data_IF_588569635000
#
_entry.id   IF_588569635000
#
_cell.length_a   1.000
_cell.length_b   1.000
_cell.length_c   1.000
_cell.angle_alpha   90.00
_cell.angle_beta   90.00
_cell.angle_gamma   90.00
#
_symmetry.space_group_name_H-M   'P 1'
#
loop_
_entity.id
_entity.type
_entity.pdbx_description
1 polymer ?
#
# COMPACT_ATOMS: atom_id res chain seq x y z
N UNK A 1 -35.98 -37.47 33.10
CA UNK A 1 -34.69 -37.12 32.63
C UNK A 1 -34.15 -35.99 33.38
N UNK A 2 -32.69 -35.40 33.54
CA UNK A 2 -32.17 -34.00 33.80
C UNK A 2 -32.15 -33.26 32.76
N UNK A 3 -32.47 -32.15 32.64
CA UNK A 3 -32.02 -31.00 32.19
C UNK A 3 -30.87 -30.24 32.09
N UNK A 4 -30.35 -30.71 30.88
CA UNK A 4 -28.62 -29.69 30.37
C UNK A 4 -28.90 -28.45 30.55
N UNK A 5 -28.37 -28.05 31.72
CA UNK A 5 -27.78 -26.20 31.23
C UNK A 5 -26.94 -26.40 30.50
N UNK A 6 -27.23 -25.78 29.00
CA UNK A 6 -26.31 -25.09 27.92
C UNK A 6 -26.08 -23.93 27.86
N UNK A 7 -26.59 -23.24 28.85
CA UNK A 7 -25.56 -21.86 28.70
C UNK A 7 -24.60 -21.37 29.66
N UNK A 8 -23.48 -21.23 29.27
CA UNK A 8 -22.12 -20.96 29.96
C UNK A 8 -22.09 -19.70 30.00
N UNK A 9 -21.45 -19.12 31.61
CA UNK A 9 -21.31 -17.50 31.71
C UNK A 9 -20.18 -16.92 30.82
N UNK A 10 -20.58 -16.06 30.86
CA UNK A 10 -19.70 -15.49 29.99
C UNK A 10 -18.13 -14.45 30.76
N UNK A 11 -17.14 -15.14 29.79
CA UNK A 11 -16.17 -15.20 30.79
C UNK A 11 -15.72 -13.67 30.80
N UNK A 12 -15.28 -12.64 31.50
CA UNK A 12 -14.42 -11.78 32.27
C UNK A 12 -12.96 -11.18 30.57
N UNK A 13 -12.97 -10.62 29.73
CA UNK A 13 -11.89 -10.39 28.99
C UNK A 13 -10.36 -10.24 29.86
N UNK A 14 -9.07 -10.84 29.55
CA UNK A 14 -8.46 -10.57 30.44
C UNK A 14 -8.29 -9.18 29.97
N UNK A 15 -7.13 -8.03 31.49
CA UNK A 15 -7.08 -7.22 30.98
C UNK A 15 -6.14 -6.76 30.06
N UNK A 16 -4.68 -7.35 29.90
CA UNK A 16 -3.57 -7.15 28.75
C UNK A 16 -4.30 -7.58 27.17
N UNK A 17 -5.50 -8.36 26.99
CA UNK A 17 -6.25 -8.52 25.45
C UNK A 17 -6.84 -7.05 25.60
N UNK A 18 -7.67 -6.70 26.65
CA UNK A 18 -8.28 -5.03 26.27
C UNK A 18 -7.27 -4.42 25.97
N UNK A 19 -6.31 -4.07 26.41
CA UNK A 19 -4.99 -3.01 25.98
C UNK A 19 -4.21 -3.41 24.81
N UNK A 20 -4.53 -4.39 23.93
CA UNK A 20 -4.33 -4.91 22.42
C UNK A 20 -5.48 -4.14 21.85
N UNK A 21 -6.69 -4.56 22.39
CA UNK A 21 -7.89 -4.42 21.06
C UNK A 21 -8.16 -2.92 21.30
N UNK A 22 -7.82 -2.06 22.49
CA UNK A 22 -7.94 -0.28 22.60
C UNK A 22 -6.58 0.04 22.05
N UNK A 23 -5.76 -0.35 21.60
CA UNK A 23 -4.41 0.01 20.63
C UNK A 23 -4.78 -0.35 19.11
N UNK A 24 -5.30 -1.42 19.01
CA UNK A 24 -5.91 -1.81 17.51
C UNK A 24 -6.86 -0.69 17.16
N UNK A 25 -7.76 -0.55 18.10
CA UNK A 25 -8.71 0.09 17.54
C UNK A 25 -8.50 2.19 17.66
N UNK A 26 -7.40 2.27 18.44
CA UNK A 26 -6.59 3.93 18.29
C UNK A 26 -6.05 3.88 16.99
N UNK A 27 -5.02 2.54 16.49
CA UNK A 27 -4.96 3.04 15.27
C UNK A 27 -5.43 2.55 14.69
N UNK A 28 -7.02 2.03 14.25
CA UNK A 28 -7.63 1.88 13.24
C UNK A 28 -8.23 3.32 13.13
N UNK A 29 -8.67 4.47 14.60
CA UNK A 29 -9.00 5.73 14.56
C UNK A 29 -8.18 6.74 13.71
N UNK A 30 -7.14 6.44 14.12
CA UNK A 30 -5.80 6.91 13.40
C UNK A 30 -5.77 7.36 12.10
N UNK A 31 -5.61 6.10 11.37
CA UNK A 31 -5.58 5.46 10.03
C UNK A 31 -6.58 6.28 9.29
N UNK A 32 -7.71 6.03 9.99
CA UNK A 32 -9.48 6.90 9.20
C UNK A 32 -9.40 8.03 9.45
N UNK A 33 -8.63 8.90 10.48
CA UNK A 33 -8.55 10.29 10.82
C UNK A 33 -7.30 10.86 9.34
N UNK A 34 -6.19 10.04 9.43
CA UNK A 34 -5.46 10.77 7.97
C UNK A 34 -6.26 10.55 6.69
N UNK A 35 -6.94 9.42 6.42
CA UNK A 35 -7.35 8.80 5.06
C UNK A 35 -8.42 10.31 5.52
N UNK A 36 -9.03 10.59 5.89
CA UNK A 36 -9.76 11.66 5.38
C UNK A 36 -9.29 13.28 5.45
N UNK A 37 -8.04 13.34 6.06
CA UNK A 37 -7.05 14.76 5.66
C UNK A 37 -6.41 14.65 4.62
N UNK A 38 -5.90 13.27 4.12
CA UNK A 38 -5.40 13.50 2.83
C UNK A 38 -6.31 13.51 1.67
N UNK A 39 -7.38 12.82 1.79
CA UNK A 39 -8.66 12.83 0.94
C UNK A 39 -8.87 14.71 0.96
N UNK A 40 -8.82 15.39 1.87
CA UNK A 40 -9.60 16.78 2.11
C UNK A 40 -8.56 17.88 1.26
N UNK A 41 -6.98 16.92 1.50
CA UNK A 41 -5.56 17.40 1.23
C UNK A 41 -5.84 17.27 -0.35
N UNK A 42 -6.22 16.34 -1.13
CA UNK A 42 -6.66 16.31 -2.73
C UNK A 42 -7.88 17.31 -2.93
N UNK A 43 -8.45 17.37 -2.46
CA UNK A 43 -9.48 18.43 -3.04
C UNK A 43 -8.61 19.68 -3.18
N UNK A 44 -7.95 19.92 -2.38
CA UNK A 44 -7.35 21.42 -2.33
C UNK A 44 -6.58 21.46 -3.64
N UNK A 45 -5.33 20.39 -3.08
CA UNK A 45 -4.27 20.52 -3.87
C UNK A 45 -4.09 18.63 -4.77
N UNK A 46 -4.66 18.40 -6.14
CA UNK A 46 -4.36 17.41 -6.88
C UNK A 46 -3.23 16.82 -6.90
N UNK A 47 -2.71 15.61 -6.06
CA UNK A 47 -1.21 15.28 -6.53
C UNK A 47 -1.37 14.98 -7.55
N UNK A 48 -0.11 15.37 -8.59
CA UNK A 48 0.43 15.65 -9.94
C UNK A 48 0.64 14.19 -10.41
N UNK A 49 0.38 14.15 -11.27
CA UNK A 49 1.16 12.34 -12.40
C UNK A 49 2.57 12.08 -11.85
N UNK A 50 2.90 11.06 -12.07
CA UNK A 50 4.17 10.24 -11.86
C UNK A 50 4.42 11.05 -9.99
N UNK A 51 4.25 11.60 -9.33
CA UNK A 51 4.56 12.32 -8.05
C UNK A 51 4.35 11.03 -7.19
N UNK A 52 5.13 10.73 -6.53
CA UNK A 52 5.47 9.57 -5.56
C UNK A 52 4.57 10.20 -4.23
N UNK A 53 3.61 9.56 -4.28
CA UNK A 53 3.04 9.43 -2.52
C UNK A 53 2.91 8.53 -1.78
N UNK A 54 3.59 8.57 -0.63
CA UNK A 54 3.84 7.79 0.66
C UNK A 54 2.68 6.92 0.91
N UNK A 55 1.64 7.04 0.70
CA UNK A 55 0.16 6.63 1.09
C UNK A 55 -0.64 5.73 -0.12
N UNK A 56 -1.48 5.04 -0.03
CA UNK A 56 -2.67 4.83 -1.36
C UNK A 56 -3.64 6.10 -1.21
N UNK A 57 -3.76 6.37 0.26
CA UNK A 57 -5.15 7.39 0.28
C UNK A 57 -4.58 8.68 -0.15
N UNK A 58 -3.18 8.80 0.26
CA UNK A 58 -2.91 10.26 -0.85
C UNK A 58 -3.13 10.56 -1.93
N UNK A 59 -3.43 9.29 -2.90
CA UNK A 59 -3.59 9.38 -4.46
C UNK A 59 -5.08 9.64 -4.71
N UNK A 60 -5.26 10.20 -5.93
CA UNK A 60 -6.89 10.49 -6.18
C UNK A 60 -7.71 8.92 -5.86
N UNK A 61 -9.02 9.04 -5.84
CA UNK A 61 -9.76 7.89 -5.79
C UNK A 61 -10.49 7.43 -7.47
N UNK A 62 -10.16 6.21 -7.11
CA UNK A 62 -10.98 5.82 -8.57
C UNK A 62 -9.82 5.26 -8.86
N UNK A 63 -8.40 5.05 -8.44
CA UNK A 63 -7.32 4.79 -9.66
C UNK A 63 -7.68 3.04 -9.71
N UNK A 64 -7.73 2.29 -11.19
CA UNK A 64 -7.11 1.26 -11.30
C UNK A 64 -6.32 0.61 -11.06
N UNK A 65 -5.78 -0.64 -10.28
CA UNK A 65 -4.58 -1.59 -10.26
C UNK A 65 -5.06 -2.66 -11.08
N UNK A 66 -4.22 -2.51 -11.89
CA UNK A 66 -4.21 -3.63 -13.52
C UNK A 66 -3.48 -5.56 -13.20
N UNK A 67 -3.06 -5.65 -12.03
CA UNK A 67 -2.46 -6.39 -11.60
C UNK A 67 -3.68 -7.52 -10.85
N UNK A 68 -3.40 -8.69 -11.29
CA UNK A 68 -4.06 -9.80 -10.80
C UNK A 68 -3.81 -10.13 -9.37
N UNK A 69 -2.60 -9.65 -8.16
CA UNK A 69 -2.17 -9.62 -7.18
C UNK A 69 -2.60 -8.33 -6.47
N UNK A 70 -2.42 -8.14 -5.37
CA UNK A 70 -3.27 -7.30 -4.34
C UNK A 70 -2.15 -6.39 -4.43
N UNK A 71 -1.62 -4.51 -4.46
CA UNK A 71 -1.36 -3.56 -4.39
C UNK A 71 -0.42 -4.15 -3.55
N UNK A 72 1.13 -4.12 -3.55
CA UNK A 72 2.17 -4.58 -2.68
C UNK A 72 2.75 -3.27 -2.00
N UNK A 73 2.89 -3.34 -0.72
CA UNK A 73 3.00 -2.75 0.29
C UNK A 73 4.14 -1.72 0.32
N UNK A 74 4.39 -0.40 0.57
CA UNK A 74 5.70 -0.32 0.51
C UNK A 74 6.86 -0.89 1.29
N UNK A 75 8.11 -0.96 0.70
CA UNK A 75 8.84 -1.84 0.81
C UNK A 75 9.19 -3.02 0.82
N UNK A 76 8.01 -3.47 0.20
CA UNK A 76 7.86 -4.67 -0.30
C UNK A 76 8.72 -4.86 -1.85
N UNK A 77 9.41 -6.11 -2.17
CA UNK A 77 10.37 -6.43 -2.91
C UNK A 77 9.41 -7.20 -4.14
N UNK A 78 9.58 -6.54 -5.16
CA UNK A 78 8.70 -6.92 -6.85
C UNK A 78 9.45 -7.37 -7.69
N UNK A 79 9.38 -8.40 -8.35
CA UNK A 79 10.20 -8.62 -10.23
C UNK A 79 9.43 -7.75 -11.18
N UNK A 80 10.35 -6.74 -11.65
CA UNK A 80 10.22 -6.50 -13.32
C UNK A 80 10.09 -7.09 -13.93
N UNK A 81 9.12 -6.92 -15.07
CA UNK A 81 9.34 -8.30 -16.18
C UNK A 81 10.02 -7.35 -17.39
N UNK A 82 10.24 -5.81 -17.37
CA UNK A 82 10.41 -5.00 -19.01
C UNK A 82 11.99 -4.86 -19.12
N UNK A 83 12.22 -4.88 -19.70
CA UNK A 83 13.63 -4.34 -20.37
C UNK A 83 14.86 -4.75 -19.34
N UNK A 84 14.61 -4.19 -18.24
CA UNK A 84 15.35 -3.91 -17.44
C UNK A 84 15.38 -5.37 -16.18
N UNK A 85 15.12 -7.11 -16.29
CA UNK A 85 14.45 -7.58 -15.21
C UNK A 85 14.99 -7.56 -14.37
N UNK A 86 14.72 -7.72 -12.93
CA UNK A 86 14.89 -7.76 -11.72
C UNK A 86 14.11 -7.19 -10.44
N UNK A 87 15.09 -7.94 -9.08
CA UNK A 87 13.85 -7.08 -7.99
C UNK A 87 14.47 -5.97 -7.62
N UNK A 88 13.10 -5.04 -7.32
CA UNK A 88 13.07 -3.67 -7.11
C UNK A 88 11.95 -3.59 -5.94
N UNK A 89 12.45 -2.70 -5.44
CA UNK A 89 11.58 -2.13 -3.98
C UNK A 89 10.61 -1.19 -4.35
N UNK A 90 9.62 -1.42 -3.78
CA UNK A 90 8.65 -0.55 -3.80
C UNK A 90 8.83 0.39 -2.76
N UNK A 91 9.08 2.24 -2.81
CA UNK A 91 9.27 3.31 -2.39
C UNK A 91 7.74 3.87 -2.22
N UNK A 92 6.89 3.69 -2.71
CA UNK A 92 5.95 4.84 -2.75
C UNK A 92 4.76 4.42 -4.17
N UNK A 93 3.74 4.82 -3.82
CA UNK A 93 2.88 4.70 -4.93
C UNK A 93 2.77 6.26 -6.00
N UNK A 94 2.43 6.23 -7.27
CA UNK A 94 2.53 7.20 -8.17
C UNK A 94 0.86 6.52 -9.29
N UNK A 95 0.23 7.43 -9.54
CA UNK A 95 -0.90 7.48 -10.42
C UNK A 95 -0.42 8.11 -11.88
N UNK A 96 -0.97 7.43 -12.78
CA UNK A 96 -1.55 8.44 -14.36
C UNK A 96 -2.30 7.86 -14.99
N UNK A 97 -2.91 8.81 -15.96
CA UNK A 97 -4.07 8.33 -16.61
C UNK A 97 -5.29 7.24 -16.03
N UNK A 98 -5.49 7.80 -14.73
CA UNK A 98 -6.58 6.91 -14.13
C UNK A 98 -5.83 5.31 -13.14
N UNK A 99 -4.77 4.94 -13.64
CA UNK A 99 -4.07 3.67 -13.11
C UNK A 99 -2.91 4.32 -11.76
N UNK A 100 -3.53 2.62 -11.13
CA UNK A 100 -2.32 3.14 -10.08
C UNK A 100 -0.95 2.41 -10.45
N UNK A 101 0.19 3.17 -10.02
CA UNK A 101 1.49 2.45 -10.12
C UNK A 101 2.24 2.61 -8.84
N UNK A 102 3.50 1.64 -8.55
CA UNK A 102 4.33 2.27 -8.24
C UNK A 102 5.87 2.72 -7.93
N UNK A 103 6.22 3.63 -7.62
CA UNK A 103 7.88 4.00 -7.66
C UNK A 103 8.76 3.00 -6.70
N UNK A 104 9.20 2.73 -8.18
CA UNK A 104 10.31 1.24 -7.49
C UNK A 104 12.23 2.25 -7.86
N UNK A 105 12.54 1.26 -6.90
CA UNK A 105 14.00 1.15 -6.69
C UNK A 105 14.99 -0.15 -6.98
N UNK A 106 15.55 0.04 -8.08
CA UNK A 106 16.36 -1.73 -7.94
C UNK A 106 17.49 -1.81 -6.55
N UNK A 107 17.12 -3.17 -6.21
CA UNK A 107 17.72 -3.72 -4.99
C UNK A 107 18.95 -3.88 -5.32
N UNK A 108 19.64 -4.00 -6.50
CA UNK A 108 21.00 -3.86 -6.97
C UNK A 108 21.02 -1.95 -7.41
N UNK A 109 22.72 -1.66 -7.14
CA UNK A 109 22.93 -0.85 -7.72
C UNK A 109 23.05 -0.65 -9.00
N UNK A 110 22.81 -0.28 -10.48
CA UNK A 110 22.79 -0.60 -11.56
C UNK A 110 24.30 0.36 -11.45
N UNK A 111 25.82 -0.10 -12.11
CA UNK A 111 26.70 0.53 -12.07
C UNK A 111 26.33 1.97 -12.49
N UNK A 112 26.82 2.76 -11.96
CA UNK A 112 26.47 4.05 -12.20
C UNK A 112 26.74 5.06 -13.22
N UNK A 113 25.84 4.73 -14.48
CA UNK A 113 26.15 5.10 -15.54
C UNK A 113 25.66 6.71 -14.80
N UNK A 114 25.92 7.64 -15.02
CA UNK A 114 25.21 9.13 -14.74
C UNK A 114 24.38 9.64 -15.15
N UNK A 115 23.20 9.08 -16.12
CA UNK A 115 22.20 9.64 -17.00
C UNK A 115 21.34 9.83 -15.77
N UNK A 116 20.59 10.97 -16.10
CA UNK A 116 19.53 11.35 -15.17
C UNK A 116 18.40 10.52 -16.09
N UNK A 117 17.96 9.93 -14.91
CA UNK A 117 17.02 8.58 -15.32
C UNK A 117 15.37 9.58 -15.10
N UNK A 118 14.75 9.16 -16.47
CA UNK A 118 13.43 10.67 -16.38
C UNK A 118 12.72 9.79 -14.98
N UNK A 119 11.84 11.11 -14.34
CA UNK A 119 10.87 10.77 -12.94
C UNK A 119 10.38 9.45 -13.47
N UNK A 120 9.59 9.21 -14.34
CA UNK A 120 8.58 8.44 -15.04
C UNK A 120 9.15 7.28 -15.33
N UNK A 121 10.85 7.04 -14.97
CA UNK A 121 11.11 5.57 -15.07
C UNK A 121 11.49 4.68 -14.43
N UNK A 122 11.09 5.51 -13.00
CA UNK A 122 11.07 4.72 -11.79
C UNK A 122 9.67 4.39 -11.45
N UNK A 123 8.90 4.94 -12.22
CA UNK A 123 7.03 4.48 -12.31
C UNK A 123 6.77 3.22 -12.98
N UNK A 124 6.29 2.19 -11.68
CA UNK A 124 6.35 0.78 -12.67
C UNK A 124 4.77 0.68 -12.36
N UNK A 125 3.85 0.07 -13.48
CA UNK A 125 2.32 0.03 -13.29
C UNK A 125 2.39 -1.61 -13.53
N UNK A 126 1.32 -2.10 -13.43
CA UNK A 126 1.35 -3.79 -12.89
C UNK A 126 1.52 -4.63 -14.00
N UNK A 127 1.01 -4.22 -15.05
CA UNK A 127 1.12 -4.93 -16.41
C UNK A 127 2.82 -5.07 -16.86
N UNK A 128 4.02 -3.97 -16.28
CA UNK A 128 5.31 -4.40 -16.19
C UNK A 128 5.98 -5.34 -15.18
N UNK A 129 5.03 -5.64 -14.20
CA UNK A 129 5.52 -6.66 -12.87
C UNK A 129 5.51 -8.37 -13.56
N UNK A 130 5.94 -8.91 -13.01
CA UNK A 130 6.14 -10.23 -13.32
C UNK A 130 4.51 -10.92 -12.32
N UNK A 131 3.92 -11.45 -12.78
CA UNK A 131 2.92 -12.30 -12.50
C UNK A 131 3.78 -13.55 -11.38
N UNK A 132 3.15 -13.26 -9.97
CA UNK A 132 3.69 -13.97 -8.62
C UNK A 132 2.83 -15.24 -8.87
N UNK A 133 3.22 -16.30 -9.14
CA UNK A 133 2.67 -17.75 -9.54
C UNK A 133 2.00 -18.00 -7.96
#
# INVERSE_FOLDING_TARGET
MKAIRTTRPARRIPAARLVIVRAAHAAKKAAQEQAREDKAQQLLTPTPAFTAAPRLTALPGGLYWSGKQPVPAIGATVQRRDEHPGAVKVLAYCHADGFLGLVTEPEQPAKRTGRKVHPRAHCVFSHQLAQAA
#
